data_IF_324079737372
#
_entry.id   IF_324079737372
#
_cell.length_a   1.000
_cell.length_b   1.000
_cell.length_c   1.000
_cell.angle_alpha   90.00
_cell.angle_beta   90.00
_cell.angle_gamma   90.00
#
_symmetry.space_group_name_H-M   'P 1'
#
loop_
_entity.id
_entity.type
_entity.pdbx_description
1 polymer ?
#
# COMPACT_ATOMS: atom_id res chain seq x y z
N UNK A 1 7.61 12.84 0.09
CA UNK A 1 6.11 13.96 -0.48
C UNK A 1 5.12 13.30 0.82
N UNK A 2 3.83 13.92 0.58
CA UNK A 2 2.94 13.27 1.53
C UNK A 2 1.79 13.36 0.61
N UNK A 3 0.96 12.14 0.51
CA UNK A 3 0.04 11.61 0.15
C UNK A 3 -1.25 11.15 0.56
N UNK A 4 -2.49 11.34 -0.39
CA UNK A 4 -3.96 10.28 0.19
C UNK A 4 -4.81 10.28 -0.55
N UNK A 5 -4.68 8.39 -0.39
CA UNK A 5 -5.76 7.72 -1.07
C UNK A 5 -6.80 7.86 -0.43
N UNK A 6 -7.87 7.98 -1.29
CA UNK A 6 -9.75 7.54 -0.16
C UNK A 6 -10.09 5.97 -0.91
N UNK A 7 -10.72 5.32 -0.95
CA UNK A 7 -11.81 4.09 -0.35
C UNK A 7 -12.97 4.44 -0.24
N UNK A 8 -13.91 4.04 -1.08
CA UNK A 8 -15.18 3.76 -0.44
C UNK A 8 -15.63 2.62 -0.32
N UNK A 9 -16.67 2.52 0.48
CA UNK A 9 -17.27 1.16 1.21
C UNK A 9 -18.01 0.27 -0.08
N UNK A 10 -16.96 -1.16 0.62
CA UNK A 10 -17.33 -2.16 -0.52
C UNK A 10 -16.17 -2.25 -1.42
N UNK A 11 -15.35 -1.20 -1.84
CA UNK A 11 -14.07 -1.54 -2.52
C UNK A 11 -12.92 -1.89 -2.12
N UNK A 12 -11.99 -3.22 -1.84
CA UNK A 12 -10.94 -3.69 -1.38
C UNK A 12 -11.04 -4.03 -0.29
N UNK A 13 -11.72 -5.55 0.02
CA UNK A 13 -11.45 -6.02 1.03
C UNK A 13 -10.01 -6.66 1.63
N UNK A 14 -9.36 -6.70 0.21
CA UNK A 14 -8.45 -7.50 -0.09
C UNK A 14 -7.10 -6.66 0.25
N UNK A 15 -7.27 -5.72 0.15
CA UNK A 15 -6.09 -4.65 0.30
C UNK A 15 -6.03 -4.66 2.00
N UNK A 16 -7.47 -4.13 2.63
CA UNK A 16 -7.86 -3.74 3.82
C UNK A 16 -6.78 -5.51 4.77
N UNK A 17 -7.06 -6.59 4.09
CA UNK A 17 -6.36 -7.37 4.95
C UNK A 17 -5.15 -7.55 5.40
N UNK A 18 -3.98 -6.90 4.12
CA UNK A 18 -2.40 -7.30 4.94
C UNK A 18 -2.04 -5.36 4.81
N UNK A 19 -3.20 -4.43 4.96
CA UNK A 19 -3.33 -3.23 5.84
C UNK A 19 -3.03 -3.41 7.17
N UNK A 20 -4.29 -4.15 7.60
CA UNK A 20 -4.24 -4.46 9.08
C UNK A 20 -3.55 -5.64 9.86
N UNK A 21 -2.87 -6.98 8.87
CA UNK A 21 -2.54 -7.91 9.49
C UNK A 21 -1.06 -7.61 8.71
N UNK A 22 0.24 -7.35 9.84
CA UNK A 22 1.25 -6.97 9.10
C UNK A 22 1.99 -8.81 8.62
N UNK A 23 2.85 -9.02 7.56
CA UNK A 23 3.30 -9.86 6.73
C UNK A 23 4.68 -10.19 7.02
N UNK A 24 5.32 -11.44 6.85
CA UNK A 24 6.55 -11.48 7.23
C UNK A 24 7.18 -11.82 5.92
N UNK A 25 7.49 -10.76 5.09
CA UNK A 25 7.43 -10.24 3.75
C UNK A 25 8.93 -11.49 3.19
N UNK A 26 9.99 -11.69 4.20
CA UNK A 26 11.37 -12.78 3.94
C UNK A 26 10.68 -13.81 3.80
N UNK A 27 10.15 -14.32 4.71
CA UNK A 27 8.93 -15.79 4.80
C UNK A 27 9.34 -16.20 3.28
N UNK A 28 8.58 -15.01 2.69
CA UNK A 28 7.65 -15.61 1.03
C UNK A 28 8.63 -15.52 0.09
N UNK A 29 10.42 -15.53 0.72
CA UNK A 29 10.70 -15.73 -0.91
C UNK A 29 10.77 -16.52 -1.48
N UNK A 30 11.39 -18.19 -0.69
CA UNK A 30 11.68 -19.16 -1.41
C UNK A 30 10.01 -19.72 -1.67
N UNK A 31 9.17 -18.90 -2.04
CA UNK A 31 7.50 -19.75 -2.80
C UNK A 31 7.69 -18.51 -4.02
N UNK A 32 8.35 -17.87 -4.43
CA UNK A 32 8.23 -16.74 -5.41
C UNK A 32 9.08 -17.07 -6.47
N UNK A 33 8.48 -17.64 -7.77
CA UNK A 33 9.21 -18.08 -8.78
C UNK A 33 9.63 -16.89 -9.79
N UNK A 34 9.81 -15.86 -9.43
CA UNK A 34 10.52 -14.60 -10.54
C UNK A 34 11.63 -14.15 -9.70
N UNK A 35 12.64 -14.40 -9.86
CA UNK A 35 13.89 -13.92 -9.10
C UNK A 35 13.97 -12.62 -8.67
N UNK A 36 13.80 -11.51 -9.94
CA UNK A 36 13.44 -10.01 -9.13
C UNK A 36 12.55 -9.70 -8.38
N UNK A 37 11.26 -10.38 -7.69
CA UNK A 37 10.33 -10.25 -6.89
C UNK A 37 11.27 -11.10 -6.20
N UNK A 38 11.64 -12.73 -6.19
CA UNK A 38 12.04 -13.46 -4.77
C UNK A 38 13.71 -12.14 -4.37
N UNK A 39 14.33 -11.85 -5.05
CA UNK A 39 15.42 -11.05 -4.48
C UNK A 39 14.93 -9.72 -3.68
N UNK A 40 13.95 -8.67 -4.21
CA UNK A 40 13.57 -7.89 -3.71
C UNK A 40 12.87 -8.38 -2.30
N UNK A 41 12.19 -9.05 -2.11
CA UNK A 41 11.73 -9.66 -1.12
C UNK A 41 12.71 -10.60 -0.11
N UNK A 42 13.40 -10.75 -0.52
CA UNK A 42 15.01 -11.67 0.24
C UNK A 42 15.74 -10.44 1.53
N UNK A 43 15.55 -9.32 0.89
CA UNK A 43 15.23 -8.05 1.42
C UNK A 43 15.02 -7.50 2.95
N UNK A 44 13.96 -8.49 3.21
CA UNK A 44 12.74 -8.44 3.86
C UNK A 44 13.18 -9.47 5.32
N UNK A 45 14.13 -10.36 4.70
CA UNK A 45 14.20 -11.73 5.73
C UNK A 45 14.36 -11.52 7.22
N UNK A 46 15.25 -10.34 7.47
CA UNK A 46 15.45 -10.12 9.04
C UNK A 46 14.79 -8.97 9.07
N UNK A 47 13.60 -8.18 8.67
CA UNK A 47 13.27 -7.51 8.76
C UNK A 47 11.65 -7.67 9.62
N UNK A 48 11.56 -6.55 10.64
CA UNK A 48 10.31 -6.92 11.56
C UNK A 48 8.73 -7.46 9.93
N UNK A 49 7.46 -7.72 10.63
CA UNK A 49 6.48 -7.70 10.24
C UNK A 49 6.10 -6.33 9.30
N UNK A 50 5.72 -6.76 8.21
CA UNK A 50 5.35 -5.42 7.26
C UNK A 50 4.29 -4.84 6.89
N UNK A 51 3.06 -4.40 6.77
CA UNK A 51 2.31 -4.25 5.97
C UNK A 51 2.34 -3.88 4.60
N UNK A 52 1.56 -4.59 3.73
CA UNK A 52 1.23 -4.17 2.41
C UNK A 52 -0.01 -3.63 1.93
N UNK A 53 0.06 -2.71 0.55
CA UNK A 53 -1.40 -2.62 0.21
C UNK A 53 -0.31 -1.85 -1.65
N UNK A 54 -1.38 -2.22 -2.49
CA UNK A 54 -1.56 -1.58 -4.02
C UNK A 54 -2.06 -0.17 -4.25
N UNK A 55 -1.58 0.57 -4.31
CA UNK A 55 -2.56 2.24 -4.39
C UNK A 55 -3.39 2.35 -6.10
N UNK A 56 -3.34 0.87 -7.07
CA UNK A 56 -3.44 1.06 -8.19
C UNK A 56 -2.02 1.87 -9.15
N UNK A 57 -1.99 0.91 -10.67
CA UNK A 57 -1.01 1.53 -11.17
C UNK A 57 -0.71 3.10 -11.39
N UNK A 58 -1.69 4.16 -11.73
CA UNK A 58 -1.28 5.37 -11.65
C UNK A 58 -0.60 6.11 -10.44
N UNK A 59 -1.53 5.64 -9.32
CA UNK A 59 -0.60 6.40 -8.19
C UNK A 59 0.53 5.68 -7.97
N UNK A 60 0.33 4.52 -7.92
CA UNK A 60 1.91 3.37 -8.02
C UNK A 60 3.25 4.27 -8.45
N UNK A 61 3.09 4.99 -9.92
CA UNK A 61 3.56 5.93 -10.88
C UNK A 61 4.28 6.33 -9.92
N UNK A 62 3.91 7.33 -8.99
CA UNK A 62 3.81 8.86 -8.25
C UNK A 62 4.50 8.78 -7.02
N UNK A 63 4.62 7.29 -6.45
CA UNK A 63 4.65 6.87 -4.87
C UNK A 63 6.27 6.29 -5.07
N UNK A 64 7.81 6.70 -3.96
CA UNK A 64 8.63 6.35 -4.06
C UNK A 64 8.86 5.76 -2.18
N UNK A 65 9.89 5.39 -2.46
CA UNK A 65 10.57 5.09 -1.03
C UNK A 65 10.94 5.73 -0.28
N UNK A 66 10.20 6.43 0.85
CA UNK A 66 10.34 7.44 1.98
C UNK A 66 9.47 8.58 2.00
N UNK A 67 8.00 7.72 0.97
CA UNK A 67 7.11 8.80 1.03
C UNK A 67 6.03 8.77 1.84
N UNK A 68 5.13 9.59 2.57
CA UNK A 68 4.03 9.36 3.35
C UNK A 68 3.05 9.37 2.77
N UNK A 69 2.16 8.55 3.43
CA UNK A 69 0.87 8.10 2.82
C UNK A 69 -0.24 7.89 3.94
N UNK A 70 -1.44 8.45 3.45
CA UNK A 70 -2.56 8.28 4.45
C UNK A 70 -3.51 7.71 3.70
N UNK A 71 -4.43 6.68 4.03
CA UNK A 71 -5.06 5.50 3.23
C UNK A 71 -6.36 5.74 3.95
N UNK A 72 -7.30 6.19 3.76
CA UNK A 72 -8.41 6.58 3.98
C UNK A 72 -9.56 5.65 3.41
N UNK A 73 -9.67 4.63 4.27
CA UNK A 73 -10.61 3.71 4.28
C UNK A 73 -11.83 3.79 4.65
N UNK A 74 -13.26 3.92 3.84
CA UNK A 74 -14.26 4.23 4.67
C UNK A 74 -14.15 4.98 5.83
N UNK A 75 -14.38 5.03 7.26
CA UNK A 75 -14.10 5.95 8.70
C UNK A 75 -12.99 5.21 9.00
N UNK A 76 -11.78 4.55 8.66
CA UNK A 76 -10.76 4.82 9.07
C UNK A 76 -9.39 5.26 8.25
N UNK A 77 -9.03 6.28 8.83
CA UNK A 77 -7.51 7.14 8.39
C UNK A 77 -6.21 6.02 8.81
N UNK A 78 -5.70 5.88 8.24
CA UNK A 78 -4.39 4.95 8.07
C UNK A 78 -3.25 5.84 7.71
N UNK A 79 -2.26 6.23 8.55
CA UNK A 79 -1.24 6.65 8.17
C UNK A 79 0.40 5.96 7.91
N UNK A 80 0.62 6.03 7.29
CA UNK A 80 2.14 5.02 7.18
C UNK A 80 3.30 5.87 6.16
N UNK A 81 4.80 5.25 6.28
CA UNK A 81 5.51 5.66 5.44
C UNK A 81 5.89 4.47 4.44
N UNK A 82 6.22 4.66 2.88
CA UNK A 82 6.49 3.68 2.28
C UNK A 82 8.16 3.39 2.35
N UNK A 83 8.13 2.10 2.29
CA UNK A 83 9.24 1.66 2.91
C UNK A 83 10.25 1.55 1.19
N UNK A 84 9.29 0.63 0.38
CA UNK A 84 9.63 0.33 -0.70
C UNK A 84 8.90 0.28 -1.86
N UNK A 85 8.58 0.02 -3.12
CA UNK A 85 7.82 -0.85 -4.26
C UNK A 85 8.88 -1.96 -4.48
N UNK A 86 7.77 -2.75 -4.56
CA UNK A 86 8.35 -3.93 -5.87
C UNK A 86 7.65 -4.04 -6.83
N UNK A 87 8.14 -4.35 -7.46
CA UNK A 87 7.69 -4.45 -9.02
C UNK A 87 7.45 -6.05 -9.46
N UNK A 88 6.26 -6.53 -9.29
CA UNK A 88 5.77 -7.80 -9.03
C UNK A 88 4.58 -7.97 -10.22
N UNK A 89 5.39 -8.24 -11.67
CA UNK A 89 4.78 -7.93 -13.00
C UNK A 89 3.23 -9.42 -13.06
N UNK A 90 3.79 -10.31 -12.34
CA UNK A 90 2.64 -11.25 -12.20
C UNK A 90 2.33 -11.97 -10.41
N UNK A 91 2.23 -11.13 -9.82
CA UNK A 91 1.26 -11.21 -8.51
C UNK A 91 1.18 -11.91 -7.82
N UNK A 92 2.66 -12.28 -7.35
CA UNK A 92 2.85 -13.35 -6.45
C UNK A 92 3.15 -13.45 -5.05
N UNK A 93 3.65 -12.04 -4.84
CA UNK A 93 3.29 -11.27 -3.46
C UNK A 93 1.96 -11.32 -3.35
N UNK A 94 0.89 -10.86 -4.00
CA UNK A 94 -0.33 -10.52 -3.97
C UNK A 94 -1.42 -12.50 -3.22
N UNK A 95 -0.65 -13.08 -4.47
CA UNK A 95 -0.87 -14.36 -4.64
C UNK A 95 -0.59 -14.98 -2.74
N UNK A 96 0.11 -15.17 -2.38
CA UNK A 96 0.77 -15.65 -1.60
C UNK A 96 0.42 -15.14 -0.08
N UNK A 97 -0.13 -13.72 -0.28
CA UNK A 97 -0.88 -13.03 0.79
C UNK A 97 -2.21 -13.35 0.79
N UNK A 98 -2.81 -14.18 -0.19
CA UNK A 98 -4.46 -14.25 -0.57
C UNK A 98 -5.14 -12.68 -0.94
N UNK A 99 -4.59 -12.27 -1.82
CA UNK A 99 -5.20 -11.12 -2.22
C UNK A 99 -5.78 -11.43 -3.50
N UNK A 100 -7.35 -11.22 -3.73
CA UNK A 100 -8.17 -11.60 -4.55
C UNK A 100 -7.46 -10.86 -6.18
N UNK A 101 -7.81 -11.45 -6.98
CA UNK A 101 -7.52 -10.59 -8.61
C UNK A 101 -8.90 -9.88 -8.95
N UNK A 102 -8.43 -8.71 -9.61
CA UNK A 102 -9.89 -7.91 -9.96
C UNK A 102 -10.02 -8.59 -11.87
N UNK A 103 -10.79 -9.34 -12.08
CA UNK A 103 -11.32 -10.02 -13.14
C UNK A 103 -9.80 -10.91 -13.92
N UNK A 104 -9.19 -11.55 -12.73
CA UNK A 104 -8.04 -12.23 -13.17
C UNK A 104 -6.96 -11.54 -13.06
N UNK A 105 -6.39 -10.31 -13.32
CA UNK A 105 -5.64 -9.51 -13.36
C UNK A 105 -4.94 -9.19 -12.06
N UNK A 106 -3.88 -9.88 -12.31
CA UNK A 106 -2.47 -9.60 -10.28
C UNK A 106 -2.55 -8.19 -9.97
N UNK A 107 -2.19 -7.90 -9.34
CA UNK A 107 -1.72 -6.82 -8.21
C UNK A 107 -0.25 -6.54 -8.38
N UNK A 108 0.11 -6.00 -9.21
CA UNK A 108 1.69 -5.19 -9.99
C UNK A 108 2.54 -4.63 -9.36
N UNK A 109 2.19 -3.96 -8.02
CA UNK A 109 2.78 -2.57 -7.55
C UNK A 109 2.57 -2.82 -6.16
N UNK A 110 2.56 -4.03 -4.95
CA UNK A 110 2.96 -4.03 -3.65
C UNK A 110 3.50 -3.03 -3.14
N UNK A 111 2.95 -2.41 -2.65
CA UNK A 111 4.01 -1.57 -1.53
C UNK A 111 4.19 -1.82 -0.08
N UNK A 112 5.49 -1.71 0.26
CA UNK A 112 5.77 -2.19 1.72
C UNK A 112 5.33 -0.58 2.07
N UNK A 113 5.16 -0.97 3.18
CA UNK A 113 4.46 -0.37 4.47
C UNK A 113 5.24 -0.22 5.54
N UNK A 114 6.13 0.91 6.22
CA UNK A 114 6.45 0.86 7.61
C UNK A 114 5.46 1.00 8.64
N UNK A 115 5.51 0.88 9.82
CA UNK A 115 4.57 0.56 10.97
C UNK A 115 3.08 1.66 10.83
N UNK A 116 2.00 0.95 10.41
CA UNK A 116 0.79 1.44 9.92
C UNK A 116 0.75 2.10 11.42
N UNK A 117 -0.40 3.54 10.99
CA UNK A 117 -0.76 3.92 12.16
C UNK A 117 -2.31 4.21 12.26
N UNK A 118 -3.50 3.75 12.89
CA UNK A 118 -4.93 4.15 12.41
C UNK A 118 -5.20 5.31 13.15
N UNK A 119 -5.74 6.80 12.63
CA UNK A 119 -6.05 7.71 13.04
C UNK A 119 -7.34 7.83 13.53
N UNK A 120 -8.19 7.63 14.42
CA UNK A 120 -9.27 6.87 15.15
C UNK A 120 -9.74 8.38 15.47
N UNK A 121 -10.34 9.32 14.71
CA UNK A 121 -10.98 10.77 14.87
C UNK A 121 -11.00 11.73 13.27
N UNK A 122 -9.62 11.52 12.47
CA UNK A 122 -8.98 12.16 11.29
C UNK A 122 -10.01 12.19 9.90
N UNK A 123 -10.23 10.89 10.32
CA UNK A 123 -11.05 10.70 8.67
C UNK A 123 -12.24 11.58 8.18
N UNK A 124 -12.89 12.27 8.54
CA UNK A 124 -14.01 13.35 8.25
C UNK A 124 -13.57 14.92 7.94
N UNK A 125 -12.03 14.84 8.63
CA UNK A 125 -11.56 16.21 8.59
C UNK A 125 -10.24 16.05 7.34
N UNK A 126 -9.86 14.78 6.91
CA UNK A 126 -9.12 14.21 5.46
C UNK A 126 -9.16 15.14 4.14
N UNK A 127 -10.97 15.07 4.07
CA UNK A 127 -11.01 15.80 2.87
C UNK A 127 -11.21 17.08 2.60
N UNK A 128 -10.27 18.60 3.90
CA UNK A 128 -10.13 19.33 3.55
C UNK A 128 -8.90 20.01 4.09
N UNK A 129 -8.19 18.35 4.11
CA UNK A 129 -6.35 17.90 3.93
C UNK A 129 -5.81 18.10 2.40
N UNK A 130 -6.81 17.60 1.94
CA UNK A 130 -6.65 17.91 0.42
C UNK A 130 -6.21 18.37 -0.39
N UNK A 131 -4.93 19.55 -0.59
CA UNK A 131 -4.48 20.21 -1.21
C UNK A 131 -4.74 20.01 -3.09
N UNK A 132 -4.08 19.37 -3.47
CA UNK A 132 -3.83 18.86 -5.22
C UNK A 132 -4.72 17.62 -5.04
N UNK A 133 -5.69 17.56 -6.21
CA UNK A 133 -5.96 16.24 -6.93
C UNK A 133 -5.11 15.81 -7.63
N UNK A 134 -4.90 14.20 -7.72
CA UNK A 134 -4.24 14.09 -9.07
C UNK A 134 -5.21 12.96 -9.74
N UNK A 135 -5.25 12.34 -9.29
CA UNK A 135 -7.03 11.08 -10.28
C UNK A 135 -8.23 11.77 -8.65
N UNK A 136 -9.04 10.89 -9.24
CA UNK A 136 -10.33 11.04 -8.77
C UNK A 136 -10.34 10.74 -6.92
N UNK A 137 -9.84 9.97 -6.87
CA UNK A 137 -9.29 9.41 -5.30
C UNK A 137 -8.36 9.58 -4.89
N UNK A 138 -7.40 10.41 -5.49
CA UNK A 138 -5.92 10.16 -5.24
C UNK A 138 -4.97 11.78 -4.98
N UNK A 139 -4.58 12.12 -3.86
CA UNK A 139 -4.13 13.90 -4.29
C UNK A 139 -2.68 13.50 -3.36
N UNK A 140 -2.19 14.62 -3.49
CA UNK A 140 -0.85 15.15 -2.73
C UNK A 140 -1.72 16.21 -1.78
N UNK A 141 -0.54 15.97 -0.92
CA UNK A 141 -1.01 17.10 0.36
C UNK A 141 0.10 17.84 0.61
N UNK A 142 -0.03 19.07 0.66
CA UNK A 142 1.23 20.72 1.08
C UNK A 142 1.46 20.19 2.26
N UNK A 143 2.30 20.47 3.08
CA UNK A 143 3.09 20.99 4.27
C UNK A 143 2.59 22.37 4.25
N UNK A 144 1.40 22.20 5.42
CA UNK A 144 0.90 23.73 6.43
C UNK A 144 3.10 24.64 6.35
N UNK A 145 2.35 25.76 4.92
CA UNK A 145 3.53 26.67 4.79
C UNK A 145 3.56 27.42 6.82
#
# INVERSE_FOLDING_TARGET
MIYLRTYRSGSRQNERKTLTKAVRLGDLASRIANPNVRGAVAKFTYHPPVHLWDFGVRASERLEGGDVVYILCEDTLYYSKIFEKIEDPNGEIGDLVEWHRIQQAPWKNPMVLKPLVALDSLAPAVHTLATKRIEENFFQLQPSS
#
